data_IF_398911426944
#
_entry.id   IF_398911426944
#
_cell.length_a   1.000
_cell.length_b   1.000
_cell.length_c   1.000
_cell.angle_alpha   90.00
_cell.angle_beta   90.00
_cell.angle_gamma   90.00
#
_symmetry.space_group_name_H-M   'P 1'
#
loop_
_entity.id
_entity.type
_entity.pdbx_description
1 polymer ?
#
# COMPACT_ATOMS: atom_id res chain seq x y z
N UNK A 1 46.24 -22.92 -21.61
CA UNK A 1 46.65 -21.90 -20.99
C UNK A 1 45.10 -20.99 -20.78
N UNK A 2 43.93 -21.48 -20.23
CA UNK A 2 43.21 -20.02 -19.86
C UNK A 2 43.15 -18.74 -18.98
N UNK A 3 43.58 -17.90 -19.65
CA UNK A 3 44.31 -16.50 -18.73
C UNK A 3 42.98 -15.73 -18.71
N UNK A 4 42.86 -15.50 -17.27
CA UNK A 4 42.11 -14.54 -15.84
C UNK A 4 40.60 -14.83 -16.74
N UNK A 5 40.34 -15.10 -15.67
CA UNK A 5 38.51 -14.26 -15.08
C UNK A 5 38.92 -12.95 -14.77
N UNK A 6 38.37 -12.14 -15.87
CA UNK A 6 37.96 -10.72 -15.22
C UNK A 6 36.90 -11.46 -14.52
N UNK A 7 37.18 -10.77 -13.17
CA UNK A 7 35.94 -10.76 -12.38
C UNK A 7 34.55 -10.11 -12.95
N UNK A 8 33.39 -10.50 -13.11
CA UNK A 8 32.55 -9.77 -13.63
C UNK A 8 32.18 -8.57 -12.05
N UNK A 9 32.97 -7.21 -12.58
CA UNK A 9 32.57 -5.79 -12.06
C UNK A 9 31.65 -5.77 -11.34
N UNK A 10 30.83 -5.99 -10.07
CA UNK A 10 29.51 -5.62 -9.86
C UNK A 10 29.70 -4.30 -9.91
N UNK A 11 28.46 -3.47 -10.29
CA UNK A 11 27.93 -2.09 -10.71
C UNK A 11 27.89 -2.21 -9.24
N UNK A 12 28.32 -0.96 -8.41
CA UNK A 12 28.12 -0.52 -6.71
C UNK A 12 27.91 0.77 -6.52
N UNK A 13 26.88 0.65 -5.68
CA UNK A 13 26.19 2.11 -5.26
C UNK A 13 26.05 2.26 -3.61
N UNK A 14 26.51 3.53 -3.59
CA UNK A 14 26.90 3.84 -2.00
C UNK A 14 25.77 4.83 -1.14
N UNK A 15 24.33 4.48 -0.34
CA UNK A 15 23.76 4.68 0.38
C UNK A 15 24.60 5.35 1.47
N UNK A 16 24.38 6.93 2.20
CA UNK A 16 25.02 7.30 3.29
C UNK A 16 23.79 7.47 3.87
N UNK A 17 23.68 6.64 5.06
CA UNK A 17 22.41 7.38 5.93
C UNK A 17 23.03 8.22 6.91
N UNK A 18 22.72 9.35 7.14
CA UNK A 18 22.93 10.60 8.24
C UNK A 18 22.12 11.26 9.47
N UNK A 19 22.49 10.88 10.82
CA UNK A 19 21.73 11.85 11.71
C UNK A 19 21.93 13.15 11.37
N UNK A 20 20.97 13.91 11.18
CA UNK A 20 21.29 15.16 11.40
C UNK A 20 20.60 15.59 12.65
N UNK A 21 21.08 16.60 12.60
CA UNK A 21 21.28 18.02 14.13
C UNK A 21 21.83 17.46 15.09
N UNK A 22 23.10 16.62 14.76
CA UNK A 22 24.39 16.29 16.22
C UNK A 22 26.16 17.03 16.00
N UNK A 23 26.04 17.31 16.94
CA UNK A 23 27.73 18.07 17.12
C UNK A 23 28.62 17.00 15.72
N UNK A 24 28.34 15.40 16.45
CA UNK A 24 29.10 14.78 15.52
C UNK A 24 27.64 14.16 14.63
N UNK A 25 28.23 14.03 13.44
CA UNK A 25 27.35 13.45 12.53
C UNK A 25 27.38 11.65 12.29
N UNK A 26 27.45 10.86 13.10
CA UNK A 26 27.19 9.24 12.83
C UNK A 26 25.91 8.91 11.72
N UNK A 27 27.24 8.32 11.16
CA UNK A 27 27.03 7.82 9.23
C UNK A 27 26.54 6.35 9.60
N UNK A 28 25.89 5.63 8.71
CA UNK A 28 25.53 4.42 8.18
C UNK A 28 25.83 4.32 6.70
N UNK A 29 26.89 3.46 6.02
CA UNK A 29 26.79 3.19 5.02
C UNK A 29 26.26 1.53 4.80
N UNK A 30 25.27 1.98 4.06
CA UNK A 30 24.48 1.16 2.81
C UNK A 30 25.42 0.69 1.15
N UNK A 31 26.04 -0.73 1.28
CA UNK A 31 26.30 -1.02 -0.04
C UNK A 31 25.89 -1.77 -0.80
N UNK A 32 25.34 -1.07 -2.22
CA UNK A 32 24.99 -1.86 -2.96
C UNK A 32 25.42 -2.10 -3.93
N UNK A 33 25.14 -3.58 -4.37
CA UNK A 33 25.39 -4.02 -5.61
C UNK A 33 24.99 -5.00 -6.70
N UNK A 34 25.23 -4.74 -8.05
CA UNK A 34 23.79 -5.64 -9.20
C UNK A 34 25.14 -5.88 -10.09
N UNK A 35 24.59 -6.90 -10.63
CA UNK A 35 25.37 -7.78 -11.99
C UNK A 35 25.76 -6.58 -12.84
N UNK A 36 24.54 -5.60 -12.93
CA UNK A 36 24.77 -4.36 -13.73
C UNK A 36 24.45 -2.77 -13.17
N UNK A 37 24.74 -2.32 -13.93
CA UNK A 37 24.49 -0.68 -13.39
C UNK A 37 23.15 -0.25 -13.06
N UNK A 38 22.60 -0.80 -14.05
CA UNK A 38 20.66 -0.57 -14.11
C UNK A 38 20.68 -0.75 -12.76
N UNK A 39 20.50 -2.30 -12.86
CA UNK A 39 19.99 -3.11 -11.40
C UNK A 39 20.48 -2.65 -10.39
N UNK A 40 21.78 -2.05 -10.20
CA UNK A 40 22.38 -1.30 -8.91
C UNK A 40 21.69 -0.18 -8.64
N UNK A 41 21.19 0.72 -9.80
CA UNK A 41 20.31 2.00 -9.56
C UNK A 41 18.95 1.44 -9.15
N UNK A 42 18.41 0.62 -9.43
CA UNK A 42 16.98 0.00 -9.31
C UNK A 42 17.34 -0.44 -7.49
N UNK A 43 18.28 -1.45 -7.33
CA UNK A 43 18.23 -1.11 -6.04
C UNK A 43 18.57 -0.42 -4.67
N UNK A 44 19.57 0.48 -5.18
CA UNK A 44 19.59 1.77 -4.60
C UNK A 44 18.49 2.42 -4.74
N UNK A 45 17.77 2.75 -5.37
CA UNK A 45 16.00 3.14 -5.47
C UNK A 45 15.36 2.96 -4.83
N UNK A 46 15.64 1.41 -4.42
CA UNK A 46 14.36 0.88 -3.80
C UNK A 46 14.86 0.69 -2.05
N UNK A 47 16.21 0.94 -2.06
CA UNK A 47 16.81 0.84 -0.86
C UNK A 47 16.58 2.17 -0.08
N UNK A 48 16.78 3.21 -0.91
CA UNK A 48 16.28 4.43 -0.30
C UNK A 48 14.83 4.48 -0.07
N UNK A 49 13.86 3.92 -0.83
CA UNK A 49 12.62 4.13 -0.35
C UNK A 49 12.54 3.29 0.84
N UNK A 50 13.01 2.39 0.98
CA UNK A 50 12.61 1.53 2.21
C UNK A 50 13.35 2.39 3.40
N UNK A 51 14.51 2.98 3.31
CA UNK A 51 14.87 3.45 4.46
C UNK A 51 13.91 4.33 4.72
N UNK A 52 13.48 5.15 3.40
CA UNK A 52 12.30 6.44 3.77
C UNK A 52 11.32 6.34 4.53
N UNK A 53 10.71 5.09 4.44
CA UNK A 53 9.48 4.40 4.94
C UNK A 53 9.69 4.17 6.56
N UNK A 54 10.78 3.00 6.67
CA UNK A 54 11.07 3.16 8.23
C UNK A 54 11.03 3.85 8.57
N UNK A 55 11.99 5.25 7.99
CA UNK A 55 11.68 6.45 8.84
C UNK A 55 10.47 7.31 9.47
N UNK A 56 9.71 7.21 8.08
CA UNK A 56 8.77 7.77 8.28
C UNK A 56 7.25 7.16 8.93
N UNK A 57 7.27 5.90 9.05
CA UNK A 57 6.76 4.91 10.00
C UNK A 57 7.29 5.18 11.30
N UNK A 58 8.31 5.30 11.36
CA UNK A 58 9.00 5.95 12.92
C UNK A 58 8.68 6.98 13.37
N UNK A 59 8.39 7.89 12.72
CA UNK A 59 8.45 9.12 12.70
C UNK A 59 6.35 9.66 13.10
N UNK A 60 5.60 8.49 12.40
CA UNK A 60 4.22 9.11 12.33
C UNK A 60 4.02 8.25 13.84
N UNK A 61 4.68 7.06 14.26
CA UNK A 61 3.70 5.89 14.91
C UNK A 61 2.75 5.42 14.51
N UNK A 62 2.15 5.37 12.94
CA UNK A 62 1.57 5.15 12.26
C UNK A 62 1.89 4.08 11.25
N UNK A 63 0.92 2.62 11.34
CA UNK A 63 0.96 1.72 9.81
C UNK A 63 -0.16 1.56 9.83
N UNK A 64 -0.54 1.40 8.57
CA UNK A 64 -1.86 1.03 8.28
C UNK A 64 -1.95 -0.78 7.70
N UNK A 65 -3.25 -1.13 7.18
CA UNK A 65 -3.53 -2.60 6.56
C UNK A 65 -3.05 -2.79 5.27
N UNK A 66 -1.98 -3.62 5.46
CA UNK A 66 -1.54 -3.42 3.95
C UNK A 66 -2.29 -4.81 3.01
N UNK A 67 -1.89 -5.52 2.31
CA UNK A 67 -2.61 -6.59 1.03
C UNK A 67 -3.95 -6.09 0.91
N UNK A 68 -4.34 -4.66 0.56
CA UNK A 68 -5.79 -4.07 0.35
C UNK A 68 -6.65 -4.32 1.18
N UNK A 69 -5.96 -4.51 3.13
CA UNK A 69 -6.88 -4.47 4.47
C UNK A 69 -7.65 -2.82 4.23
N UNK A 70 -6.33 -2.09 4.22
CA UNK A 70 -7.09 -0.86 4.24
C UNK A 70 -7.60 -0.03 2.99
N UNK A 71 -7.90 -0.53 2.13
CA UNK A 71 -8.84 0.17 0.65
C UNK A 71 -9.71 0.10 0.75
N UNK A 72 -9.84 -1.60 2.00
CA UNK A 72 -11.51 -2.23 1.58
C UNK A 72 -11.86 -1.48 3.06
N UNK A 73 -11.41 -1.33 4.36
CA UNK A 73 -11.69 -0.70 5.18
C UNK A 73 -12.47 1.13 4.73
N UNK A 74 -11.52 1.50 3.84
CA UNK A 74 -11.76 2.30 3.20
C UNK A 74 -13.27 2.80 2.60
N UNK A 75 -13.30 1.95 1.42
CA UNK A 75 -14.69 1.81 1.26
C UNK A 75 -16.17 1.31 1.92
N UNK A 76 -15.62 0.49 2.71
CA UNK A 76 -16.72 0.29 4.07
C UNK A 76 -17.10 1.63 4.51
N UNK A 77 -16.01 2.17 5.05
CA UNK A 77 -16.25 3.78 5.68
C UNK A 77 -16.81 5.02 4.87
N UNK A 78 -16.51 4.83 3.49
CA UNK A 78 -17.04 5.91 2.89
C UNK A 78 -18.56 5.36 2.55
N UNK A 79 -18.75 4.15 2.41
CA UNK A 79 -20.40 3.95 1.96
C UNK A 79 -21.02 4.09 3.42
N UNK A 80 -20.73 3.99 4.61
CA UNK A 80 -21.37 4.74 6.01
C UNK A 80 -21.41 6.11 5.80
N UNK A 81 -20.25 6.63 5.26
CA UNK A 81 -20.35 7.94 5.73
C UNK A 81 -21.13 8.49 4.47
N UNK A 82 -21.65 7.87 2.90
CA UNK A 82 -22.67 8.25 2.23
C UNK A 82 -23.75 8.31 2.76
N UNK A 83 -24.36 7.14 3.44
CA UNK A 83 -25.69 6.70 4.23
C UNK A 83 -25.59 8.15 5.15
N UNK A 84 -25.00 8.35 6.35
CA UNK A 84 -24.97 9.47 7.15
C UNK A 84 -25.11 10.40 6.31
N UNK A 85 -24.67 11.24 4.98
CA UNK A 85 -24.92 12.43 3.93
C UNK A 85 -25.89 11.92 3.67
N UNK A 86 -27.31 11.12 3.82
CA UNK A 86 -28.32 11.53 3.26
C UNK A 86 -28.89 12.44 3.41
N UNK A 87 -29.27 13.62 3.96
CA UNK A 87 -30.00 14.60 4.15
C UNK A 87 -29.04 15.86 3.12
N UNK A 88 -28.17 15.04 2.11
CA UNK A 88 -27.29 16.20 1.78
C UNK A 88 -27.10 15.46 0.53
N UNK A 89 -27.79 15.31 -0.10
CA UNK A 89 -28.30 14.64 -1.78
C UNK A 89 -26.92 14.54 -2.36
N UNK A 90 -26.37 16.14 -3.20
CA UNK A 90 -25.46 15.85 -3.71
C UNK A 90 -24.41 15.27 -3.15
N UNK A 91 -23.67 16.12 -1.84
CA UNK A 91 -22.91 14.90 -1.28
C UNK A 91 -22.68 13.59 -0.99
N UNK A 92 -23.81 12.95 -0.41
CA UNK A 92 -23.74 11.86 -0.40
C UNK A 92 -23.92 11.05 -1.63
N UNK A 93 -24.65 11.71 -2.79
CA UNK A 93 -24.31 11.06 -4.54
C UNK A 93 -22.63 11.56 -4.44
N UNK A 94 -21.96 12.23 -4.59
CA UNK A 94 -20.48 12.35 -4.22
C UNK A 94 -19.97 11.35 -4.01
N UNK A 95 -19.67 11.37 -2.69
CA UNK A 95 -19.04 10.41 -2.09
C UNK A 95 -19.67 8.99 -2.11
N UNK A 96 -20.75 8.66 -2.96
CA UNK A 96 -21.32 7.57 -2.75
C UNK A 96 -20.47 6.92 -4.29
N UNK A 97 -19.54 7.99 -5.27
CA UNK A 97 -19.63 7.48 -6.34
C UNK A 97 -17.95 7.23 -6.41
N UNK A 98 -17.49 7.48 -4.83
CA UNK A 98 -16.25 7.38 -4.60
C UNK A 98 -15.61 5.22 -4.23
N UNK A 99 -16.46 4.82 -3.73
CA UNK A 99 -16.99 3.53 -3.43
C UNK A 99 -16.35 2.18 -4.39
N UNK A 100 -17.25 2.58 -5.86
CA UNK A 100 -16.56 1.99 -6.68
C UNK A 100 -15.52 1.73 -7.38
N UNK A 101 -14.48 3.03 -7.33
CA UNK A 101 -13.23 3.01 -7.16
C UNK A 101 -11.90 2.31 -6.45
N UNK A 102 -12.60 2.75 -4.82
CA UNK A 102 -11.66 2.02 -4.22
C UNK A 102 -12.38 0.57 -4.03
N UNK A 103 -13.29 -0.02 -4.58
CA UNK A 103 -13.60 -1.45 -5.03
C UNK A 103 -13.17 -2.30 -6.00
N UNK A 104 -13.08 -1.28 -6.86
CA UNK A 104 -12.11 -1.90 -7.97
C UNK A 104 -10.55 -1.75 -8.10
N UNK A 105 -10.40 -0.92 -7.59
CA UNK A 105 -8.58 -0.87 -6.64
C UNK A 105 -8.40 -2.46 -5.97
N UNK A 106 -8.89 -2.88 -5.05
CA UNK A 106 -9.11 -3.96 -4.58
C UNK A 106 -8.88 -5.08 -5.25
N UNK A 107 -10.04 -5.50 -6.26
CA UNK A 107 -9.88 -6.36 -7.32
C UNK A 107 -8.58 -6.54 -8.41
N UNK A 108 -8.11 -4.81 -8.77
CA UNK A 108 -7.20 -4.88 -9.50
C UNK A 108 -5.47 -5.78 -8.50
N UNK A 109 -6.18 -5.22 -7.46
CA UNK A 109 -4.77 -5.85 -6.45
C UNK A 109 -4.76 -7.27 -6.67
N UNK A 110 -5.89 -8.08 -6.74
CA UNK A 110 -6.27 -9.41 -6.59
C UNK A 110 -5.93 -9.80 -8.00
N UNK A 111 -6.30 -9.06 -9.37
CA UNK A 111 -5.41 -9.41 -10.61
C UNK A 111 -3.97 -9.42 -10.54
N UNK A 112 -2.92 -8.75 -10.14
CA UNK A 112 -1.93 -8.63 -10.03
C UNK A 112 -1.03 -9.55 -9.22
N UNK A 113 -1.89 -10.19 -8.31
CA UNK A 113 -1.09 -11.08 -7.65
C UNK A 113 -1.48 -12.43 -7.89
N UNK A 114 -2.74 -12.20 -8.72
CA UNK A 114 -3.20 -13.80 -9.26
C UNK A 114 -2.56 -14.30 -10.21
N UNK A 115 -2.11 -13.38 -11.34
CA UNK A 115 -1.07 -13.86 -12.28
C UNK A 115 -0.08 -14.60 -12.54
N UNK A 116 0.01 -15.42 -11.20
CA UNK A 116 1.03 -16.76 -11.29
C UNK A 116 0.21 -18.26 -10.58
N UNK A 117 -0.86 -17.82 -10.41
CA UNK A 117 -1.24 -19.62 -9.70
C UNK A 117 -2.88 -19.88 -9.56
N UNK A 118 -3.77 -18.98 -10.76
CA UNK A 118 -4.81 -19.42 -10.84
C UNK A 118 -5.58 -19.59 -12.48
N UNK A 119 -5.24 -20.29 -13.00
CA UNK A 119 -5.71 -20.16 -14.39
C UNK A 119 -7.67 -19.84 -14.72
N UNK A 120 -8.15 -19.29 -13.52
CA UNK A 120 -9.78 -19.11 -13.87
C UNK A 120 -10.42 -18.54 -12.47
N UNK A 121 -9.64 -17.32 -11.78
CA UNK A 121 -10.09 -16.23 -10.64
C UNK A 121 -10.90 -15.37 -12.22
N UNK A 122 -12.03 -15.56 -12.29
CA UNK A 122 -13.09 -14.27 -12.62
C UNK A 122 -13.11 -13.22 -12.16
N UNK A 123 -13.62 -12.06 -13.10
CA UNK A 123 -13.77 -10.65 -12.10
C UNK A 123 -14.61 -10.96 -11.14
N UNK A 124 -15.94 -11.32 -11.08
CA UNK A 124 -16.79 -11.65 -10.33
C UNK A 124 -16.88 -12.25 -9.22
N UNK A 125 -15.65 -13.11 -8.71
CA UNK A 125 -15.03 -14.09 -8.45
C UNK A 125 -13.89 -12.94 -7.11
N UNK A 126 -13.31 -12.35 -7.90
CA UNK A 126 -12.47 -11.03 -7.44
C UNK A 126 -13.34 -10.10 -6.87
N UNK A 127 -14.17 -9.40 -7.50
CA UNK A 127 -15.42 -8.95 -6.45
C UNK A 127 -15.65 -9.10 -5.47
N UNK A 128 -16.36 -10.36 -5.35
CA UNK A 128 -17.22 -10.92 -4.49
C UNK A 128 -16.43 -11.18 -3.01
N UNK A 129 -15.18 -11.70 -3.04
CA UNK A 129 -13.93 -11.40 -2.40
C UNK A 129 -13.50 -10.06 -1.74
N UNK A 130 -13.63 -8.80 -2.59
CA UNK A 130 -13.37 -8.13 -2.00
C UNK A 130 -14.69 -7.62 -1.02
N UNK A 131 -16.01 -7.38 -1.46
CA UNK A 131 -16.98 -7.56 -0.97
C UNK A 131 -17.09 -7.85 0.32
N UNK A 132 -16.81 -9.58 0.26
CA UNK A 132 -16.87 -10.12 1.74
C UNK A 132 -16.17 -9.30 2.64
N UNK A 133 -14.93 -9.08 2.39
CA UNK A 133 -13.67 -8.45 3.09
C UNK A 133 -14.36 -7.21 3.84
N UNK A 134 -14.95 -6.02 2.98
CA UNK A 134 -15.37 -4.52 2.84
C UNK A 134 -16.65 -5.43 4.11
N UNK A 135 -17.47 -6.36 3.54
CA UNK A 135 -18.24 -6.44 4.70
C UNK A 135 -18.44 -6.77 6.05
N UNK A 136 -17.37 -7.79 6.02
CA UNK A 136 -16.43 -7.98 7.62
C UNK A 136 -16.02 -7.09 8.30
N UNK A 137 -15.52 -5.60 7.70
CA UNK A 137 -14.70 -4.19 8.29
C UNK A 137 -16.64 -4.07 8.53
N UNK A 138 -17.56 -3.46 7.95
CA UNK A 138 -18.68 -3.04 8.33
C UNK A 138 -18.97 -3.69 9.22
N UNK A 139 -19.46 -4.91 9.59
CA UNK A 139 -19.76 -5.67 10.81
C UNK A 139 -19.41 -5.83 11.62
N UNK A 140 -17.88 -5.71 11.89
CA UNK A 140 -16.75 -5.63 12.84
C UNK A 140 -17.19 -3.94 13.74
N UNK A 141 -16.82 -3.31 12.88
CA UNK A 141 -17.53 -1.65 13.02
C UNK A 141 -18.52 -1.29 13.90
N UNK A 142 -19.59 -1.64 13.31
CA UNK A 142 -21.05 -2.15 14.25
C UNK A 142 -21.11 -2.61 15.14
N UNK A 143 -20.78 -3.92 15.49
CA UNK A 143 -20.41 -4.48 16.39
C UNK A 143 -19.50 -4.08 17.60
N UNK A 144 -18.39 -3.37 17.52
CA UNK A 144 -17.27 -2.76 18.31
C UNK A 144 -17.67 -1.47 18.62
N UNK A 145 -17.77 -0.82 17.55
CA UNK A 145 -17.78 0.79 17.26
C UNK A 145 -16.07 1.34 16.58
N UNK A 146 -15.91 1.72 15.83
CA UNK A 146 -14.85 2.51 14.83
C UNK A 146 -13.94 2.33 15.87
N UNK A 147 -13.99 3.02 16.91
CA UNK A 147 -12.82 3.43 17.85
C UNK A 147 -12.09 2.13 18.33
N UNK A 148 -12.66 1.56 19.08
CA UNK A 148 -12.21 0.58 19.68
C UNK A 148 -11.73 -0.97 18.93
N UNK A 149 -12.16 -0.64 17.55
CA UNK A 149 -12.36 -1.40 16.62
C UNK A 149 -11.21 -1.62 16.00
N UNK A 150 -10.47 0.05 15.71
CA UNK A 150 -8.96 0.04 14.70
C UNK A 150 -8.04 0.29 15.98
N UNK A 151 -8.18 0.41 17.59
CA UNK A 151 -7.52 0.44 18.27
C UNK A 151 -7.06 -1.19 19.18
N UNK A 152 -8.04 -1.76 19.18
CA UNK A 152 -7.50 -2.97 20.30
C UNK A 152 -7.85 -4.40 19.38
N UNK A 153 -9.32 -4.47 18.52
CA UNK A 153 -9.66 -5.14 17.55
C UNK A 153 -9.49 -5.70 16.72
N UNK A 154 -8.74 -4.57 15.88
CA UNK A 154 -8.13 -4.74 14.59
C UNK A 154 -6.94 -5.32 14.83
N UNK A 155 -6.43 -6.56 14.01
CA UNK A 155 -4.97 -7.25 14.09
C UNK A 155 -4.63 -7.20 12.71
N UNK A 156 -3.66 -6.11 12.69
CA UNK A 156 -3.14 -6.07 11.19
C UNK A 156 -2.45 -7.10 10.24
N UNK A 157 -2.53 -8.34 11.03
CA UNK A 157 -1.78 -9.24 10.36
C UNK A 157 -3.38 -10.45 10.38
N UNK A 158 -4.33 -9.58 10.57
CA UNK A 158 -5.58 -10.95 10.08
C UNK A 158 -5.45 -11.28 8.78
N UNK A 159 -5.94 -12.36 8.40
CA UNK A 159 -6.27 -12.80 6.92
C UNK A 159 -8.11 -12.92 6.76
N UNK A 160 -8.32 -12.68 7.74
CA UNK A 160 -10.19 -11.96 7.84
C UNK A 160 -10.45 -10.55 7.07
N UNK A 161 -9.37 -9.48 7.54
CA UNK A 161 -9.18 -8.15 6.97
C UNK A 161 -8.62 -7.90 5.79
N UNK A 162 -7.92 -9.04 4.92
CA UNK A 162 -7.06 -8.89 3.95
C UNK A 162 -7.43 -9.32 3.08
N UNK A 163 -7.16 -8.49 1.77
CA UNK A 163 -7.43 -9.25 0.31
C UNK A 163 -6.58 -10.04 -0.65
N UNK A 164 -5.17 -9.78 -0.29
CA UNK A 164 -4.32 -10.73 -0.70
C UNK A 164 -4.00 -11.51 0.42
N UNK A 165 -3.81 -12.75 0.32
CA UNK A 165 -3.67 -14.08 1.25
C UNK A 165 -2.01 -13.74 1.19
N UNK A 166 -1.87 -14.07 2.30
CA UNK A 166 -0.16 -14.01 2.79
C UNK A 166 0.55 -14.98 1.96
N UNK A 167 1.67 -15.33 1.35
CA UNK A 167 2.05 -16.14 0.08
C UNK A 167 2.94 -17.30 1.43
N UNK A 168 2.61 -18.71 1.27
CA UNK A 168 3.75 -19.26 2.45
C UNK A 168 4.79 -19.88 1.64
N UNK A 169 5.50 -19.10 0.91
CA UNK A 169 6.34 -19.78 -0.59
C UNK A 169 7.54 -18.67 0.29
N UNK A 170 7.77 -18.16 1.37
CA UNK A 170 9.36 -17.12 1.99
C UNK A 170 9.53 -18.60 3.15
N UNK A 171 10.90 -18.49 3.28
CA UNK A 171 11.37 -19.56 4.14
C UNK A 171 11.00 -19.39 5.99
N UNK A 172 9.65 -20.27 6.07
CA UNK A 172 9.10 -20.32 7.63
C UNK A 172 10.81 -19.81 8.49
N UNK A 173 10.63 -18.41 8.82
CA UNK A 173 11.23 -17.73 10.02
C UNK A 173 10.31 -18.65 11.29
N UNK A 174 10.61 -18.74 12.40
CA UNK A 174 10.26 -19.41 13.32
C UNK A 174 9.26 -18.93 13.94
N UNK A 175 8.92 -17.52 13.31
CA UNK A 175 7.49 -16.73 13.99
C UNK A 175 7.22 -16.81 12.23
N UNK A 176 6.04 -17.79 12.05
CA UNK A 176 5.23 -17.62 10.70
C UNK A 176 4.39 -16.21 10.20
N UNK A 177 4.74 -15.02 10.26
CA UNK A 177 4.34 -14.28 10.59
C UNK A 177 4.88 -12.55 9.26
N UNK A 178 4.37 -12.60 8.40
CA UNK A 178 4.93 -11.89 7.51
C UNK A 178 3.73 -10.64 7.60
N UNK A 179 3.77 -9.86 8.72
CA UNK A 179 3.46 -8.71 8.79
C UNK A 179 3.23 -7.42 7.18
N UNK A 180 2.38 -7.56 6.27
CA UNK A 180 2.61 -6.57 5.13
C UNK A 180 1.54 -5.15 5.81
N UNK A 181 2.21 -4.57 5.91
CA UNK A 181 1.51 -2.96 6.67
C UNK A 181 2.16 -1.98 5.68
N UNK A 182 1.03 -1.18 5.06
CA UNK A 182 1.36 -0.04 4.30
C UNK A 182 2.14 1.38 4.98
N UNK A 183 2.68 2.25 4.47
CA UNK A 183 3.04 3.24 5.58
C UNK A 183 2.05 4.43 5.42
N UNK A 184 1.71 4.73 6.52
CA UNK A 184 0.85 6.31 6.81
C UNK A 184 1.01 7.10 6.03
N UNK A 185 2.11 7.65 5.98
CA UNK A 185 2.25 8.94 5.32
C UNK A 185 2.34 8.82 3.94
N UNK A 186 2.64 8.29 3.39
CA UNK A 186 2.96 7.94 1.63
C UNK A 186 1.51 7.56 1.18
N UNK A 187 0.81 6.86 2.03
CA UNK A 187 -0.56 6.50 1.64
C UNK A 187 -1.78 7.61 1.93
N UNK A 188 -1.04 8.76 3.27
CA UNK A 188 -2.10 9.69 3.11
C UNK A 188 -1.53 10.72 1.67
N UNK A 189 -0.52 11.03 1.76
CA UNK A 189 0.44 11.70 0.76
C UNK A 189 -0.64 11.57 -0.86
N UNK A 190 -0.55 9.81 -1.15
CA UNK A 190 -1.12 9.65 -2.00
C UNK A 190 -2.68 9.96 -2.70
N UNK A 191 -3.59 9.86 -1.13
CA UNK A 191 -4.89 10.00 -1.57
C UNK A 191 -4.78 11.90 -1.56
N UNK A 192 -3.93 11.93 -0.88
CA UNK A 192 -4.03 13.94 -0.99
C UNK A 192 -3.77 14.44 -2.75
N UNK A 193 -3.39 14.15 -2.93
CA UNK A 193 -2.16 14.06 -4.58
C UNK A 193 -3.16 13.80 -5.54
N UNK A 194 -3.60 12.28 -5.53
CA UNK A 194 -4.94 11.85 -6.21
C UNK A 194 -6.33 12.77 -5.98
N UNK A 195 -6.90 13.12 -5.06
CA UNK A 195 -7.91 14.20 -4.80
C UNK A 195 -7.71 15.63 -5.74
N UNK A 196 -6.50 16.04 -5.22
CA UNK A 196 -6.03 17.44 -5.95
C UNK A 196 -6.06 17.02 -7.41
N UNK A 197 -5.54 15.96 -8.01
CA UNK A 197 -5.57 15.93 -9.71
C UNK A 197 -7.15 15.73 -10.06
N UNK A 198 -8.00 15.31 -9.42
CA UNK A 198 -9.63 14.89 -9.59
C UNK A 198 -10.10 16.43 -9.39
N UNK A 199 -9.78 16.81 -8.11
CA UNK A 199 -10.13 18.35 -8.68
C UNK A 199 -9.77 19.57 -9.15
N UNK A 200 -8.38 19.47 -9.90
CA UNK A 200 -8.14 20.14 -11.21
C UNK A 200 -8.81 19.81 -12.11
N UNK A 201 -8.89 18.68 -12.69
CA UNK A 201 -9.45 17.99 -13.58
C UNK A 201 -10.89 18.34 -13.74
N UNK A 202 -11.67 17.98 -12.70
CA UNK A 202 -13.21 18.87 -12.27
C UNK A 202 -13.10 20.02 -12.79
N UNK A 203 -12.15 21.11 -12.46
CA UNK A 203 -12.56 22.83 -12.67
C UNK A 203 -12.42 22.95 -14.05
N UNK A 204 -11.55 22.21 -14.61
CA UNK A 204 -11.44 22.47 -16.07
C UNK A 204 -12.91 22.79 -16.95
N UNK A 205 -13.37 23.93 -17.11
CA UNK A 205 -14.77 23.82 -18.06
C UNK A 205 -14.54 23.99 -19.32
N UNK A 206 -13.46 24.18 -20.10
CA UNK A 206 -13.09 24.02 -21.42
C UNK A 206 -11.88 23.43 -21.63
N UNK A 207 -11.13 22.77 -22.84
CA UNK A 207 -10.23 21.98 -23.28
C UNK A 207 -10.42 22.90 -24.64
N UNK A 208 -9.24 23.47 -24.85
CA UNK A 208 -8.42 23.62 -26.62
C UNK A 208 -7.85 22.15 -27.02
N UNK A 209 -8.28 22.02 -28.10
CA UNK A 209 -7.46 21.01 -28.92
C UNK A 209 -7.10 21.50 -30.23
N UNK A 210 -5.81 21.89 -30.11
CA UNK A 210 -4.84 22.39 -31.39
C UNK A 210 -4.64 21.19 -32.61
#
# INVERSE_FOLDING_TARGET
MPSVTRDDELATCFIQVTQSNTRHQPHTSVIVQGPTKSLAEELRNETVKTISRLRNGLRSGYVLPGNGGFWCACAAAVEQEATALVRQELQSLATTRLIDPLTQLGVILLENAAASDVEDDSFFSRLARVRTVQNRFTRSVLDVGASKFYSRYFDFRSAEYAVLTPKTTEPEGEDDRLSHVDEYESMTSAIRKSFRVIQLLLRIDRHHVN
#
